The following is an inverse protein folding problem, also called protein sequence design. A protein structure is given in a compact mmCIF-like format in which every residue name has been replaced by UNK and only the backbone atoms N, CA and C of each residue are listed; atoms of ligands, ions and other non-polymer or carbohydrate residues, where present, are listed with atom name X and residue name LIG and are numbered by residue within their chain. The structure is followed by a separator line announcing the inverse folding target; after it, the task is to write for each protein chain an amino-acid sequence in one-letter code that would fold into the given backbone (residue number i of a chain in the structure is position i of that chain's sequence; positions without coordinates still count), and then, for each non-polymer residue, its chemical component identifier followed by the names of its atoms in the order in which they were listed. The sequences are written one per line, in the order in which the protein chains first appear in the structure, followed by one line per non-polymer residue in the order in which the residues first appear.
data_IF_986473212655
#
_entry.id   IF_986473212655
#
_cell.length_a   1.000
_cell.length_b   1.000
_cell.length_c   1.000
_cell.angle_alpha   90.00
_cell.angle_beta   90.00
_cell.angle_gamma   90.00
#
_symmetry.space_group_name_H-M   'P 1'
#
loop_
_entity.id
_entity.type
_entity.pdbx_description
1 polymer ?
#
# COMPACT_ATOMS: atom_id res chain seq x y z
N UNK A 1 20.27 1.09 4.15
CA UNK A 1 18.95 0.70 3.69
C UNK A 1 17.92 1.86 3.78
N UNK A 2 17.62 2.04 2.69
CA UNK A 2 16.02 3.20 2.49
C UNK A 2 14.63 2.44 3.46
N UNK A 3 13.88 2.96 4.33
CA UNK A 3 12.62 2.06 4.71
C UNK A 3 11.71 2.08 3.29
N UNK A 4 11.78 3.20 2.15
CA UNK A 4 10.98 2.99 1.02
C UNK A 4 11.78 3.82 -0.13
N UNK A 5 11.86 3.22 -1.01
CA UNK A 5 12.21 3.03 -2.19
C UNK A 5 10.83 3.70 -3.49
N UNK A 6 10.62 4.63 -4.35
CA UNK A 6 9.69 4.61 -5.51
C UNK A 6 10.36 4.91 -6.82
N UNK A 7 10.29 3.91 -7.71
CA UNK A 7 10.99 3.94 -8.72
C UNK A 7 9.40 4.83 -10.12
N UNK A 8 10.40 5.53 -10.52
CA UNK A 8 9.32 6.39 -11.16
C UNK A 8 9.85 6.61 -12.92
N UNK A 9 9.31 6.61 -14.04
CA UNK A 9 10.10 6.81 -15.39
C UNK A 9 10.58 5.22 -15.83
N UNK A 10 11.20 5.32 -16.67
CA UNK A 10 12.33 4.24 -16.89
C UNK A 10 13.11 2.91 -16.34
N UNK A 11 13.16 3.45 -14.97
CA UNK A 11 13.28 2.78 -13.75
C UNK A 11 12.17 1.97 -13.83
N UNK A 12 10.96 1.81 -13.64
CA UNK A 12 9.60 1.52 -13.44
C UNK A 12 9.74 0.03 -14.31
N UNK A 13 9.79 0.28 -15.72
CA UNK A 13 10.07 -0.90 -16.84
C UNK A 13 10.89 -2.10 -16.05
N UNK A 14 11.98 -1.22 -16.49
CA UNK A 14 13.27 -2.33 -15.53
C UNK A 14 12.66 -2.81 -14.74
N UNK A 15 12.24 -2.56 -13.34
CA UNK A 15 11.82 -2.91 -12.19
C UNK A 15 10.95 -4.30 -12.49
N UNK A 16 9.47 -3.66 -13.08
CA UNK A 16 8.34 -4.85 -13.32
C UNK A 16 8.78 -6.12 -14.09
N UNK A 17 9.98 -5.48 -15.57
CA UNK A 17 10.48 -6.56 -15.71
C UNK A 17 11.42 -7.54 -14.92
N UNK A 18 12.20 -7.11 -14.05
CA UNK A 18 13.12 -7.69 -12.90
C UNK A 18 12.13 -8.80 -12.08
N UNK A 19 11.25 -8.17 -12.01
CA UNK A 19 10.05 -8.58 -10.21
C UNK A 19 9.17 -9.63 -11.53
N UNK A 20 9.14 -9.74 -12.87
CA UNK A 20 8.47 -10.57 -13.23
C UNK A 20 8.59 -12.45 -12.90
N UNK A 21 10.05 -12.12 -12.61
CA UNK A 21 11.35 -13.44 -12.51
C UNK A 21 11.16 -14.01 -11.52
N UNK A 22 10.13 -15.12 -10.65
CA UNK A 22 9.99 -15.33 -9.09
C UNK A 22 11.24 -15.97 -8.59
N UNK A 23 12.75 -16.29 -9.10
CA UNK A 23 13.97 -16.42 -8.96
C UNK A 23 14.23 -14.81 -8.46
N UNK A 24 14.15 -13.73 -9.18
CA UNK A 24 14.27 -12.48 -8.76
C UNK A 24 13.71 -12.00 -7.60
N UNK A 25 12.73 -12.23 -7.58
CA UNK A 25 11.49 -11.74 -6.19
C UNK A 25 12.13 -12.14 -5.15
N UNK A 26 12.19 -14.17 -5.14
CA UNK A 26 12.89 -14.63 -3.72
C UNK A 26 14.09 -14.01 -3.59
N UNK A 27 15.46 -13.82 -4.40
CA UNK A 27 16.41 -13.05 -4.08
C UNK A 27 15.94 -11.71 -3.02
N UNK A 28 15.58 -11.12 -3.77
CA UNK A 28 15.03 -9.39 -3.44
C UNK A 28 14.65 -9.58 -1.76
N UNK A 29 14.01 -10.20 -1.82
CA UNK A 29 12.92 -11.23 -0.47
C UNK A 29 14.38 -11.12 0.73
N UNK A 30 15.38 -12.02 0.53
CA UNK A 30 16.33 -12.75 1.24
C UNK A 30 16.77 -11.85 1.59
N UNK A 31 17.30 -10.67 0.49
CA UNK A 31 18.30 -9.74 0.70
C UNK A 31 17.34 -8.65 1.40
N UNK A 32 16.28 -8.47 1.68
CA UNK A 32 15.38 -7.36 2.31
C UNK A 32 15.69 -7.60 3.79
N UNK A 33 15.66 -8.54 4.26
CA UNK A 33 15.76 -9.75 5.70
C UNK A 33 17.47 -9.63 6.35
N UNK A 34 18.26 -9.62 5.61
CA UNK A 34 19.84 -9.33 5.45
C UNK A 34 20.69 -8.81 4.74
N UNK A 35 22.02 -8.97 4.65
CA UNK A 35 23.06 -8.76 3.55
C UNK A 35 23.56 -9.83 3.51
N UNK A 36 23.61 -10.45 2.12
CA UNK A 36 24.39 -12.18 1.73
C UNK A 36 24.85 -11.99 0.89
N UNK A 37 25.82 -13.00 0.61
CA UNK A 37 26.50 -13.10 -0.45
C UNK A 37 26.06 -14.39 -1.69
N UNK A 38 26.61 -14.07 -2.80
CA UNK A 38 26.05 -15.04 -3.93
C UNK A 38 25.78 -16.49 -3.63
N UNK A 39 26.68 -16.99 -2.57
CA UNK A 39 26.84 -18.30 -1.67
C UNK A 39 25.61 -18.48 -0.95
N UNK A 40 25.46 -17.21 -0.43
CA UNK A 40 24.17 -17.85 0.71
C UNK A 40 22.58 -17.67 -0.11
N UNK A 41 22.80 -16.87 -0.82
CA UNK A 41 21.81 -16.62 -1.95
C UNK A 41 21.19 -18.55 -2.81
N UNK A 42 22.16 -18.81 -3.00
CA UNK A 42 22.62 -20.59 -3.54
C UNK A 42 22.02 -21.17 -2.54
N UNK A 43 22.43 -21.10 -1.62
CA UNK A 43 22.06 -21.90 -0.33
C UNK A 43 20.48 -21.98 0.10
N UNK A 44 20.10 -20.67 0.20
CA UNK A 44 18.67 -19.68 0.31
C UNK A 44 17.66 -20.36 -0.99
N UNK A 45 17.94 -20.51 -2.00
CA UNK A 45 17.25 -20.47 -2.98
C UNK A 45 16.91 -22.07 -2.92
N UNK A 46 18.06 -22.85 -2.86
CA UNK A 46 17.58 -24.30 -2.70
C UNK A 46 17.30 -24.74 -1.70
N UNK A 47 17.31 -24.17 -1.01
CA UNK A 47 16.39 -24.94 0.49
C UNK A 47 14.74 -24.50 -0.01
N UNK A 48 14.57 -23.84 -0.66
CA UNK A 48 13.07 -22.70 -1.30
C UNK A 48 12.57 -23.86 -2.43
N UNK A 49 13.55 -24.69 -3.18
CA UNK A 49 13.17 -25.69 -4.09
C UNK A 49 14.30 -26.58 -4.19
N UNK A 50 14.72 -27.60 -3.50
CA UNK A 50 15.34 -28.93 -3.30
C UNK A 50 15.64 -29.64 -4.65
N UNK A 51 14.31 -29.65 -5.73
CA UNK A 51 14.43 -30.20 -6.89
C UNK A 51 15.03 -29.52 -8.49
N UNK A 52 15.33 -28.33 -7.56
CA UNK A 52 16.09 -27.30 -8.65
C UNK A 52 17.69 -27.13 -8.45
N UNK A 53 18.54 -27.29 -9.89
CA UNK A 53 19.56 -27.06 -9.22
C UNK A 53 20.00 -25.66 -9.26
N UNK A 54 20.53 -24.95 -8.62
CA UNK A 54 20.71 -23.49 -8.47
C UNK A 54 22.63 -23.16 -8.88
N UNK A 55 22.85 -23.01 -10.03
CA UNK A 55 24.14 -22.69 -10.47
C UNK A 55 24.61 -20.64 -9.56
N UNK A 56 25.60 -21.10 -8.93
CA UNK A 56 25.76 -19.62 -9.34
C UNK A 56 26.17 -18.92 -9.74
N UNK A 57 26.19 -18.89 -11.52
CA UNK A 57 26.18 -17.89 -12.52
C UNK A 57 24.42 -17.42 -12.62
N UNK A 58 23.71 -18.38 -12.26
CA UNK A 58 22.21 -18.12 -12.50
C UNK A 58 22.55 -16.94 -11.77
N UNK A 59 22.92 -17.29 -10.37
CA UNK A 59 22.37 -15.95 -9.11
C UNK A 59 23.00 -15.08 -9.32
N UNK A 60 24.14 -14.83 -9.91
CA UNK A 60 24.46 -13.61 -10.37
C UNK A 60 24.53 -12.80 -11.56
N UNK A 61 23.97 -13.92 -12.71
CA UNK A 61 22.90 -12.94 -13.87
C UNK A 61 21.42 -12.11 -13.15
N UNK A 62 20.83 -12.96 -12.15
CA UNK A 62 19.76 -12.56 -11.42
C UNK A 62 19.94 -11.05 -10.77
N UNK A 63 20.82 -11.30 -9.80
CA UNK A 63 21.39 -10.07 -9.47
C UNK A 63 21.83 -8.77 -10.14
N UNK A 64 22.63 -9.10 -11.42
CA UNK A 64 22.93 -8.06 -12.29
C UNK A 64 21.49 -7.34 -12.46
N UNK A 65 20.56 -8.43 -13.06
CA UNK A 65 19.44 -7.59 -13.40
C UNK A 65 18.52 -6.78 -12.24
N UNK A 66 18.63 -7.09 -11.12
CA UNK A 66 18.05 -6.73 -10.01
C UNK A 66 18.65 -5.22 -9.96
N UNK A 67 19.86 -5.56 -9.85
CA UNK A 67 21.09 -4.52 -9.67
C UNK A 67 20.54 -2.90 -10.51
N UNK A 68 20.87 -3.28 -12.00
CA UNK A 68 20.53 -2.82 -13.17
C UNK A 68 19.05 -1.77 -13.02
N UNK A 69 18.17 -2.67 -12.25
CA UNK A 69 16.53 -2.05 -12.23
C UNK A 69 17.03 -0.87 -10.88
N UNK A 70 17.90 -1.21 -9.87
CA UNK A 70 17.91 -0.31 -8.64
C UNK A 70 17.64 -0.97 -7.48
N UNK A 71 17.44 -2.30 -7.66
CA UNK A 71 16.41 -3.06 -6.37
C UNK A 71 17.25 -3.05 -5.53
N UNK A 72 18.75 -3.67 -6.30
CA UNK A 72 19.66 -4.26 -5.16
C UNK A 72 21.37 -3.88 -5.46
N UNK A 73 22.41 -3.40 -4.51
CA UNK A 73 23.16 -3.11 -4.65
C UNK A 73 24.39 -3.99 -3.73
N UNK A 74 25.46 -3.74 -4.28
CA UNK A 74 26.90 -4.03 -3.66
C UNK A 74 27.44 -3.43 -2.88
N UNK A 75 26.96 -4.18 -1.83
CA UNK A 75 27.21 -3.41 0.18
C UNK A 75 28.91 -4.05 0.46
N UNK A 76 29.77 -3.77 -0.75
CA UNK A 76 31.05 -4.24 -0.10
C UNK A 76 31.39 -5.54 -0.33
N UNK A 77 32.62 -6.02 1.03
CA UNK A 77 32.94 -7.52 0.46
C UNK A 77 33.24 -7.85 1.40
N UNK A 78 33.06 -9.33 1.73
CA UNK A 78 33.55 -9.93 3.50
C UNK A 78 34.75 -11.57 2.85
N UNK A 79 35.45 -11.47 3.84
CA UNK A 79 36.36 -12.61 3.53
C UNK A 79 35.37 -14.17 3.63
N UNK A 80 36.03 -14.80 1.89
CA UNK A 80 35.43 -16.34 2.34
C UNK A 80 35.61 -17.18 3.66
N UNK A 81 34.70 -17.98 4.30
CA UNK A 81 35.25 -18.54 5.36
C UNK A 81 35.37 -17.91 6.90
N UNK A 82 36.19 -18.72 7.65
CA UNK A 82 36.02 -18.18 8.84
C UNK A 82 37.22 -16.84 9.25
N UNK A 83 37.68 -16.09 8.06
CA UNK A 83 37.95 -14.96 8.11
C UNK A 83 39.37 -14.79 7.92
N UNK A 84 40.30 -16.33 7.54
CA UNK A 84 41.45 -16.20 6.87
C UNK A 84 41.62 -16.52 5.67
N UNK A 85 40.72 -15.98 5.04
CA UNK A 85 40.96 -16.22 3.71
C UNK A 85 41.19 -14.68 3.15
N UNK A 86 41.92 -15.02 2.11
CA UNK A 86 42.48 -13.47 0.88
C UNK A 86 40.97 -13.70 -0.30
N UNK A 87 40.45 -14.34 0.14
CA UNK A 87 39.52 -14.41 -1.35
C UNK A 87 38.59 -13.26 -0.98
N UNK A 88 37.86 -12.40 -1.48
CA UNK A 88 36.68 -11.78 -1.28
C UNK A 88 35.58 -12.03 -2.13
N UNK A 89 34.66 -12.19 -1.26
CA UNK A 89 33.21 -12.72 -2.07
C UNK A 89 32.55 -11.17 -2.18
N UNK A 90 31.60 -10.79 -2.40
CA UNK A 90 30.99 -9.69 -2.80
C UNK A 90 29.59 -9.70 -2.16
N UNK A 91 29.16 -8.85 -1.08
CA UNK A 91 27.88 -8.57 -0.51
C UNK A 91 27.09 -7.93 -0.96
N UNK A 92 25.86 -8.72 -1.40
CA UNK A 92 24.51 -7.91 -1.87
C UNK A 92 23.73 -7.58 -0.46
N UNK A 93 23.05 -6.18 -1.41
CA UNK A 93 21.88 -5.91 -0.08
C UNK A 93 20.89 -4.84 -1.11
N UNK A 94 19.34 -5.34 -0.66
CA UNK A 94 18.37 -4.69 -0.60
C UNK A 94 18.26 -3.20 -1.02
N UNK A 95 18.31 -2.33 -2.03
CA UNK A 95 18.78 -0.59 -1.83
C UNK A 95 17.68 -0.26 -1.14
N UNK A 96 16.18 -1.07 -0.71
CA UNK A 96 15.22 -0.51 0.13
C UNK A 96 14.85 -1.67 1.38
N UNK A 97 13.91 -1.79 2.11
CA UNK A 97 12.77 -2.34 2.57
C UNK A 97 11.55 -1.82 2.35
N UNK A 98 11.21 -1.69 1.00
CA UNK A 98 9.90 -1.46 0.56
C UNK A 98 10.45 -0.95 -0.89
N UNK A 99 9.80 -1.38 -1.89
CA UNK A 99 9.69 -1.10 -2.87
C UNK A 99 8.32 -0.72 -3.43
N UNK A 100 8.19 0.62 -4.07
CA UNK A 100 6.81 1.08 -4.86
C UNK A 100 7.38 0.89 -6.37
N UNK A 101 6.66 0.84 -7.25
CA UNK A 101 6.63 0.95 -8.53
C UNK A 101 5.57 1.79 -8.82
N UNK A 102 5.50 2.92 -9.54
CA UNK A 102 4.40 3.86 -9.92
C UNK A 102 4.55 3.48 -11.33
N UNK A 103 3.87 3.08 -11.89
CA UNK A 103 4.00 2.77 -13.07
C UNK A 103 2.76 3.43 -14.32
N UNK A 104 2.38 4.34 -13.50
CA UNK A 104 1.63 5.76 -13.93
C UNK A 104 1.51 6.62 -13.10
N UNK A 105 1.08 7.77 -13.54
CA UNK A 105 0.38 9.57 -13.06
C UNK A 105 0.15 8.86 -11.47
N UNK A 106 0.54 9.39 -10.51
CA UNK A 106 0.25 9.64 -9.01
C UNK A 106 -1.26 9.98 -8.84
N UNK A 107 -2.00 10.25 -10.22
CA UNK A 107 -3.51 10.63 -9.78
C UNK A 107 -4.58 9.10 -10.18
N UNK A 108 -3.95 8.61 -10.92
CA UNK A 108 -4.19 6.53 -10.75
C UNK A 108 -4.23 5.75 -9.18
N UNK A 109 -3.41 6.31 -7.90
CA UNK A 109 -3.73 5.41 -7.10
C UNK A 109 -5.27 5.24 -6.57
N UNK A 110 -5.35 3.77 -6.42
CA UNK A 110 -6.68 3.40 -6.03
C UNK A 110 -7.16 3.80 -4.14
N UNK A 111 -7.56 4.65 -3.95
CA UNK A 111 -7.53 4.99 -2.49
C UNK A 111 -9.02 4.03 -2.16
N UNK A 112 -10.00 3.23 -3.28
CA UNK A 112 -10.62 2.37 -3.28
C UNK A 112 -11.75 2.23 -4.13
N UNK A 113 -11.97 0.88 -4.68
CA UNK A 113 -13.14 1.22 -6.17
C UNK A 113 -14.14 2.27 -6.17
N UNK A 114 -14.08 3.31 -6.81
CA UNK A 114 -15.58 3.93 -6.82
C UNK A 114 -16.88 3.03 -6.84
N UNK A 115 -17.70 3.56 -5.26
CA UNK A 115 -18.93 3.16 -5.38
C UNK A 115 -19.91 2.69 -6.26
N UNK A 116 -19.92 1.72 -6.62
CA UNK A 116 -20.88 1.82 -7.58
C UNK A 116 -22.56 1.61 -7.20
N UNK A 117 -23.52 1.94 -7.97
CA UNK A 117 -24.87 1.81 -7.35
C UNK A 117 -25.23 0.36 -6.63
N UNK A 118 -24.71 -0.46 -7.59
CA UNK A 118 -25.26 -2.25 -7.24
C UNK A 118 -24.04 -2.41 -6.40
N UNK A 119 -22.85 -2.08 -5.80
CA UNK A 119 -22.19 -2.19 -4.79
C UNK A 119 -23.00 -1.70 -3.06
N UNK A 120 -23.28 -0.39 -3.51
CA UNK A 120 -23.91 0.33 -2.58
C UNK A 120 -25.43 -0.92 -2.33
N UNK A 121 -26.12 -1.42 -3.12
CA UNK A 121 -27.25 -2.42 -2.60
C UNK A 121 -26.93 -3.34 -1.87
N UNK A 122 -25.85 -4.06 -2.52
CA UNK A 122 -25.03 -4.98 -1.56
C UNK A 122 -24.81 -4.57 -0.30
N UNK A 123 -24.39 -3.26 -0.15
CA UNK A 123 -23.81 -2.71 1.47
C UNK A 123 -25.19 -3.09 2.35
N UNK A 124 -26.72 -2.65 2.13
CA UNK A 124 -27.45 -2.72 2.78
C UNK A 124 -27.82 -3.97 3.25
N UNK A 125 -28.12 -5.19 2.14
CA UNK A 125 -28.38 -6.50 2.60
C UNK A 125 -26.83 -6.95 3.19
N UNK A 126 -25.71 -6.82 3.38
CA UNK A 126 -24.70 -7.19 4.42
C UNK A 126 -24.85 -6.31 5.09
N UNK A 127 -25.15 -5.48 5.55
CA UNK A 127 -25.30 -4.85 6.81
C UNK A 127 -26.63 -5.81 7.50
N UNK A 128 -27.33 -5.82 7.21
CA UNK A 128 -28.40 -6.71 7.91
C UNK A 128 -27.96 -7.96 7.89
N UNK A 129 -26.98 -8.65 6.93
CA UNK A 129 -26.62 -9.79 7.99
C UNK A 129 -25.52 -9.80 9.07
N UNK A 130 -24.54 -8.46 9.03
CA UNK A 130 -24.13 -8.48 9.99
C UNK A 130 -24.51 -7.65 11.30
N UNK A 131 -26.21 -7.88 11.44
CA UNK A 131 -27.16 -7.75 12.48
C UNK A 131 -27.30 -6.02 12.84
N UNK A 132 -27.41 -5.38 11.51
CA UNK A 132 -28.05 -3.63 11.23
C UNK A 132 -29.32 -4.54 11.66
N UNK A 133 -30.56 -3.69 12.26
CA UNK A 133 -31.83 -2.96 11.54
C UNK A 133 -32.23 -1.46 11.35
N UNK A 134 -31.84 -1.98 9.80
CA UNK A 134 -31.82 -1.03 8.96
C UNK A 134 -33.67 0.24 9.00
N UNK A 135 -33.62 1.28 9.40
CA UNK A 135 -34.84 1.51 9.49
C UNK A 135 -35.31 1.82 8.57
N UNK A 136 -36.44 2.15 8.54
CA UNK A 136 -37.55 2.52 7.01
C UNK A 136 -36.92 3.35 6.10
N UNK A 137 -37.55 3.27 4.92
CA UNK A 137 -36.92 3.65 3.49
C UNK A 137 -37.28 4.93 3.53
N UNK A 138 -37.52 6.02 4.27
CA UNK A 138 -37.35 6.99 4.31
C UNK A 138 -35.78 7.31 5.07
N UNK A 139 -35.17 6.60 5.95
CA UNK A 139 -34.55 6.88 6.52
C UNK A 139 -33.00 6.58 5.76
N UNK A 140 -33.54 5.47 4.61
CA UNK A 140 -32.33 4.56 4.29
C UNK A 140 -31.90 5.84 2.89
N UNK A 141 -33.57 6.45 2.63
CA UNK A 141 -32.78 7.46 1.46
C UNK A 141 -32.40 8.94 1.80
N UNK A 142 -32.68 9.07 3.22
CA UNK A 142 -31.60 10.26 4.02
C UNK A 142 -30.50 9.87 3.97
N UNK A 143 -30.15 8.64 4.79
CA UNK A 143 -28.74 8.17 5.01
C UNK A 143 -28.24 8.19 3.53
N UNK A 144 -28.67 7.72 2.53
CA UNK A 144 -27.85 8.01 0.96
C UNK A 144 -27.51 9.40 0.77
N UNK A 145 -28.66 9.90 0.60
CA UNK A 145 -28.11 11.44 0.23
C UNK A 145 -27.28 11.80 1.20
N UNK A 146 -27.42 11.58 2.16
CA UNK A 146 -26.54 12.47 3.38
C UNK A 146 -25.02 11.51 3.08
N UNK A 147 -24.81 10.29 2.46
CA UNK A 147 -23.49 9.70 2.36
C UNK A 147 -23.35 10.85 0.54
N UNK A 148 -23.71 10.53 0.08
CA UNK A 148 -23.72 11.31 -1.60
C UNK A 148 -23.15 12.94 -0.90
N UNK A 149 -23.63 13.34 -0.11
CA UNK A 149 -23.71 15.05 0.23
C UNK A 149 -22.17 15.35 1.20
N UNK A 150 -21.80 14.23 2.03
CA UNK A 150 -20.36 14.33 2.74
C UNK A 150 -19.46 13.84 2.09
N UNK A 151 -19.60 12.57 0.58
CA UNK A 151 -18.51 12.01 -0.43
C UNK A 151 -18.68 13.57 -1.43
N UNK A 152 -19.56 14.69 -1.95
CA UNK A 152 -18.72 15.58 -2.43
C UNK A 152 -18.16 16.46 -1.54
N UNK A 153 -18.94 16.73 -0.75
CA UNK A 153 -17.82 17.53 0.08
C UNK A 153 -15.95 17.02 0.47
N UNK A 154 -15.87 16.06 0.47
CA UNK A 154 -14.29 15.12 0.67
C UNK A 154 -13.92 15.49 -0.95
N UNK A 155 -14.72 15.09 -1.59
CA UNK A 155 -14.05 15.35 -3.03
C UNK A 155 -13.82 16.66 -3.33
N UNK A 156 -14.21 17.52 -3.01
CA UNK A 156 -13.98 19.18 -2.89
C UNK A 156 -12.69 19.39 -2.30
N UNK A 157 -12.52 18.82 -1.11
CA UNK A 157 -11.32 19.24 -0.09
C UNK A 157 -10.51 18.38 -0.70
N UNK A 158 -10.54 16.95 -1.19
CA UNK A 158 -9.19 16.13 -2.18
C UNK A 158 -9.05 17.09 -3.46
N UNK A 159 -9.47 18.01 -4.11
CA UNK A 159 -9.10 18.54 -5.03
C UNK A 159 -8.13 19.55 -4.97
N UNK A 160 -8.29 20.33 -3.40
CA UNK A 160 -7.43 21.14 -2.95
C UNK A 160 -6.29 20.37 -2.47
N UNK A 161 -6.42 19.58 -1.64
CA UNK A 161 -5.52 18.81 -0.71
C UNK A 161 -4.53 18.40 -2.19
N UNK A 162 -5.07 17.87 -3.22
CA UNK A 162 -3.71 17.60 -4.02
C UNK A 162 -2.97 18.88 -4.84
N UNK A 163 -3.48 20.08 -4.82
CA UNK A 163 -2.58 21.11 -5.23
C UNK A 163 -1.79 21.45 -4.02
N UNK A 164 -1.73 21.57 -2.98
CA UNK A 164 -1.31 21.53 -1.43
C UNK A 164 0.12 20.63 -1.78
N UNK A 165 -0.31 19.68 -2.23
CA UNK A 165 0.52 18.10 -2.31
C UNK A 165 1.44 17.97 -3.06
N UNK A 166 0.71 18.63 -4.32
CA UNK A 166 1.50 18.83 -5.71
C UNK A 166 2.99 19.45 -5.18
N UNK A 167 2.77 20.88 -4.42
CA UNK A 167 4.53 21.50 -4.29
C UNK A 167 5.28 20.88 -3.54
N UNK A 168 5.22 19.36 -2.78
CA UNK A 168 6.41 18.87 -2.00
C UNK A 168 6.78 18.13 -2.66
N UNK A 169 7.99 18.17 -3.33
CA UNK A 169 9.05 17.61 -4.49
C UNK A 169 9.29 15.86 -4.01
N UNK A 170 9.00 15.57 -2.97
CA UNK A 170 9.56 13.97 -2.72
C UNK A 170 8.54 13.36 -1.50
N UNK A 171 7.26 13.58 -1.44
CA UNK A 171 6.47 12.65 -0.67
C UNK A 171 6.05 11.04 -0.76
N UNK A 172 6.50 10.46 0.32
CA UNK A 172 5.98 8.91 0.37
C UNK A 172 4.47 8.92 -0.07
N UNK A 173 4.18 7.67 -0.78
CA UNK A 173 2.79 7.50 -1.28
C UNK A 173 2.02 6.98 -0.10
N UNK A 174 2.02 6.25 0.66
CA UNK A 174 1.52 6.35 2.25
C UNK A 174 1.55 7.24 2.82
N UNK A 175 2.08 8.19 2.73
CA UNK A 175 2.07 9.55 3.50
C UNK A 175 1.07 10.55 2.78
N UNK A 176 1.71 10.46 1.51
CA UNK A 176 0.81 11.39 0.13
C UNK A 176 -0.97 10.91 0.68
N UNK A 177 -1.20 9.54 0.38
CA UNK A 177 -2.62 9.24 0.72
C UNK A 177 -3.15 9.36 2.39
N UNK A 178 -2.68 9.19 3.05
CA UNK A 178 -3.16 9.99 4.53
C UNK A 178 -3.22 11.58 4.45
N UNK A 179 -2.10 12.00 4.16
CA UNK A 179 -2.24 13.70 4.57
C UNK A 179 -3.33 14.12 3.39
N UNK A 180 -3.22 14.01 2.24
CA UNK A 180 -4.58 13.59 1.37
C UNK A 180 -6.40 13.76 1.98
N UNK A 181 -6.06 12.81 2.83
CA UNK A 181 -7.01 11.87 3.20
C UNK A 181 -7.62 13.34 4.25
N UNK A 182 -6.73 13.37 5.15
CA UNK A 182 -6.65 14.45 6.01
C UNK A 182 -6.85 15.75 5.85
N UNK A 183 -6.33 16.76 4.77
CA UNK A 183 -6.09 17.50 3.65
C UNK A 183 -7.42 17.46 3.19
N UNK A 184 -8.22 16.66 2.95
CA UNK A 184 -9.73 16.69 2.31
C UNK A 184 -10.52 16.93 2.86
N UNK A 185 -10.35 17.20 4.22
CA UNK A 185 -11.32 17.79 5.44
C UNK A 185 -10.55 18.87 5.69
N UNK A 186 -9.59 19.13 6.53
CA UNK A 186 -9.15 20.65 7.22
C UNK A 186 -8.62 21.33 6.16
N UNK A 187 -8.90 21.49 4.71
CA UNK A 187 -9.30 22.45 3.41
C UNK A 187 -10.44 22.73 3.40
N UNK A 188 -11.43 21.82 3.89
CA UNK A 188 -12.73 22.42 3.34
C UNK A 188 -12.86 24.56 4.15
N UNK A 189 -13.84 24.73 3.74
CA UNK A 189 -14.58 26.07 4.03
C UNK A 189 -14.80 26.11 5.40
N UNK A 190 -14.81 26.92 6.35
CA UNK A 190 -15.50 26.72 7.04
C UNK A 190 -17.01 26.24 7.29
N UNK A 191 -17.95 26.40 6.39
CA UNK A 191 -19.44 26.34 6.28
C UNK A 191 -19.43 24.61 5.72
N UNK A 192 -18.62 24.61 4.60
CA UNK A 192 -18.24 23.13 3.90
C UNK A 192 -17.57 21.88 5.42
N UNK A 193 -17.26 22.89 6.43
CA UNK A 193 -16.36 22.02 7.22
C UNK A 193 -17.47 21.35 8.54
N UNK A 194 -18.03 22.56 8.71
CA UNK A 194 -19.37 22.55 9.76
C UNK A 194 -20.07 21.39 9.14
N UNK A 195 -20.69 21.47 8.19
CA UNK A 195 -21.64 20.19 7.09
C UNK A 195 -21.39 19.15 6.48
N UNK A 196 -19.89 18.83 6.56
CA UNK A 196 -19.38 18.16 6.80
C UNK A 196 -19.38 16.71 8.01
N UNK A 197 -19.12 17.62 9.08
CA UNK A 197 -19.57 17.47 10.69
C UNK A 197 -20.53 17.22 10.66
N UNK A 198 -21.84 17.71 10.53
CA UNK A 198 -23.49 17.56 11.24
C UNK A 198 -23.52 16.19 9.93
N UNK A 199 -23.47 16.00 9.02
CA UNK A 199 -23.62 15.03 8.27
C UNK A 199 -23.02 13.79 8.44
N UNK A 200 -21.61 13.70 9.07
CA UNK A 200 -20.73 12.78 9.34
C UNK A 200 -21.39 12.39 10.74
N UNK A 201 -21.60 13.24 11.93
CA UNK A 201 -22.30 12.71 13.39
C UNK A 201 -23.94 11.68 12.76
N UNK A 202 -25.11 12.70 12.02
CA UNK A 202 -25.91 11.98 11.79
C UNK A 202 -25.97 10.72 10.99
N UNK A 203 -25.05 10.46 9.82
CA UNK A 203 -24.71 9.12 9.66
C UNK A 203 -24.71 7.98 10.33
N UNK A 204 -23.55 8.30 11.38
CA UNK A 204 -22.72 7.59 11.87
C UNK A 204 -24.00 7.57 13.22
N UNK A 205 -24.57 8.36 13.66
CA UNK A 205 -26.04 7.76 14.88
C UNK A 205 -27.11 6.80 14.06
N UNK A 206 -27.51 7.10 12.95
CA UNK A 206 -28.45 6.56 12.19
C UNK A 206 -27.73 4.78 12.64
N UNK A 207 -26.68 4.86 11.74
CA UNK A 207 -25.77 3.39 11.57
C UNK A 207 -25.41 2.89 13.05
N UNK A 208 -25.90 3.67 14.26
CA UNK A 208 -25.21 3.05 15.64
C UNK A 208 -26.62 2.99 16.25
N UNK A 209 -27.50 3.30 16.25
CA UNK A 209 -28.36 3.32 16.32
C UNK A 209 -29.56 1.86 15.66
N UNK A 210 -28.99 1.86 14.14
CA UNK A 210 -29.48 0.60 13.26
C UNK A 210 -28.88 -0.82 14.11
N UNK A 211 -27.36 -0.52 14.26
CA UNK A 211 -26.49 -1.35 14.86
C UNK A 211 -27.25 -2.24 16.07
N UNK A 212 -27.65 -0.98 17.30
CA UNK A 212 -28.04 -1.51 18.20
C UNK A 212 -29.19 -1.98 18.33
N UNK A 213 -30.53 -1.62 17.72
CA UNK A 213 -32.04 -1.71 17.34
C UNK A 213 -31.96 -3.53 16.63
N UNK A 214 -31.09 -3.71 16.09
CA UNK A 214 -30.82 -5.24 15.47
C UNK A 214 -30.40 -6.62 16.57
N UNK A 215 -29.13 -7.31 15.89
CA UNK A 215 -28.63 -8.34 16.89
C UNK A 215 -27.00 -8.07 16.88
N UNK A 216 -26.48 -6.94 16.35
CA UNK A 216 -25.33 -6.64 16.72
C UNK A 216 -25.32 -5.79 18.44
N UNK A 217 -24.41 -6.56 19.06
CA UNK A 217 -24.03 -6.03 20.28
C UNK A 217 -22.77 -4.93 20.12
N UNK A 218 -23.20 -4.33 20.52
CA UNK A 218 -21.90 -3.10 20.90
C UNK A 218 -20.94 -3.47 21.94
N UNK A 219 -19.51 -3.62 21.51
CA UNK A 219 -18.72 -3.97 23.03
C UNK A 219 -19.40 -3.15 24.17
N UNK A 220 -19.52 -4.17 25.12
CA UNK A 220 -19.47 -3.49 26.64
C UNK A 220 -17.68 -3.20 27.04
N UNK A 221 -17.80 -1.39 26.50
CA UNK A 221 -17.18 -0.98 27.44
C UNK A 221 -16.74 -0.15 28.50
N UNK A 222 -16.54 -1.33 29.46
CA UNK A 222 -15.70 -1.59 30.75
C UNK A 222 -15.01 -0.29 30.71
#
# INVERSE_FOLDING_TARGET
MDTVKILTGEAVSAAVHALNDQTRRQILHALRARRLSTGDLCDFLAEKDPSKEIKPQTVRYHLKELERAGLVEQDGYAPAGNGDSHIQKKIWRATAENIFIATGDMEGLPERATPSLEKTLDLVSIMKEIGFQIPDDATLTQLADDFVERDKLIKKGRIRAKTTLSDIPAIDPGVYISLRRILSIIQLGEREYETYWDLTHRVCDVLRDAYKNGIGKNPEVY
#
